data_IF_098209413505
#
_entry.id   IF_098209413505
#
_cell.length_a   1.000
_cell.length_b   1.000
_cell.length_c   1.000
_cell.angle_alpha   90.00
_cell.angle_beta   90.00
_cell.angle_gamma   90.00
#
_symmetry.space_group_name_H-M   'P 1'
#
loop_
_entity.id
_entity.type
_entity.pdbx_description
1 polymer ?
#
# COMPACT_ATOMS: atom_id res chain seq x y z
N UNK A 1 29.42 44.75 -29.60
CA UNK A 1 29.08 43.97 -31.37
C UNK A 1 28.43 42.82 -31.23
N UNK A 2 27.55 42.45 -32.22
CA UNK A 2 27.01 42.10 -33.35
C UNK A 2 27.61 41.18 -34.20
N UNK A 3 26.97 40.46 -34.95
CA UNK A 3 27.29 39.27 -35.78
C UNK A 3 26.65 39.68 -36.71
N UNK A 4 26.53 39.10 -37.64
CA UNK A 4 25.63 39.16 -39.17
C UNK A 4 24.92 38.52 -39.64
N UNK A 5 24.21 38.25 -40.80
CA UNK A 5 22.93 37.86 -41.42
C UNK A 5 23.46 36.48 -42.14
N UNK A 6 22.63 35.32 -42.04
CA UNK A 6 22.49 34.18 -43.31
C UNK A 6 23.36 33.14 -43.45
N UNK A 7 23.03 32.08 -43.08
CA UNK A 7 23.52 30.72 -43.88
C UNK A 7 24.40 29.94 -44.16
N UNK A 8 25.11 28.55 -43.64
CA UNK A 8 24.65 27.29 -44.61
C UNK A 8 26.06 26.55 -44.90
N UNK A 9 25.96 24.87 -44.64
CA UNK A 9 26.74 24.00 -45.42
C UNK A 9 28.71 24.13 -45.35
N UNK A 10 28.74 22.42 -45.62
CA UNK A 10 28.89 21.06 -45.28
C UNK A 10 30.33 19.78 -45.89
N UNK A 11 30.54 19.06 -45.01
CA UNK A 11 30.67 17.44 -45.85
C UNK A 11 31.60 16.60 -46.70
N UNK A 12 32.52 16.06 -46.70
CA UNK A 12 32.38 14.30 -47.48
C UNK A 12 33.77 13.89 -46.95
N UNK A 13 33.44 12.62 -47.48
CA UNK A 13 34.58 11.51 -46.42
C UNK A 13 33.77 10.23 -46.68
N UNK A 14 35.04 8.74 -46.94
CA UNK A 14 35.63 7.87 -47.38
C UNK A 14 36.47 7.59 -46.55
N UNK A 15 36.67 5.57 -46.49
CA UNK A 15 35.56 4.73 -46.66
C UNK A 15 35.97 3.30 -45.82
N UNK A 16 36.21 2.04 -46.27
CA UNK A 16 36.21 0.57 -44.98
C UNK A 16 37.55 -0.20 -45.45
N UNK A 17 37.68 -1.23 -44.75
CA UNK A 17 37.64 -1.53 -43.63
C UNK A 17 38.34 -3.18 -42.99
N UNK A 18 38.54 -3.19 -41.67
CA UNK A 18 38.96 -4.37 -41.65
C UNK A 18 40.15 -4.60 -40.30
N UNK A 19 39.50 -5.08 -39.09
CA UNK A 19 40.07 -5.09 -37.61
C UNK A 19 39.26 -5.75 -36.79
N UNK A 20 39.59 -6.58 -35.92
CA UNK A 20 38.56 -7.28 -34.58
C UNK A 20 39.01 -6.58 -33.44
N UNK A 21 38.17 -6.54 -32.47
CA UNK A 21 38.96 -6.84 -30.96
C UNK A 21 37.70 -6.24 -30.31
N UNK A 22 37.20 -6.97 -29.37
CA UNK A 22 36.89 -6.83 -27.92
C UNK A 22 35.09 -6.65 -27.52
N UNK A 23 34.56 -6.80 -26.92
CA UNK A 23 33.09 -6.45 -26.40
C UNK A 23 33.28 -5.80 -24.97
N UNK A 24 32.94 -4.56 -24.92
CA UNK A 24 32.95 -3.91 -23.73
C UNK A 24 31.35 -4.38 -22.64
N UNK A 25 32.24 -4.93 -21.85
CA UNK A 25 30.97 -5.17 -20.75
C UNK A 25 30.39 -3.81 -20.18
N UNK A 26 29.00 -3.11 -20.65
CA UNK A 26 28.84 -2.18 -20.48
C UNK A 26 27.76 -2.28 -18.67
N UNK A 27 28.59 -1.68 -18.13
CA UNK A 27 27.63 -1.55 -16.53
C UNK A 27 26.41 -1.09 -16.52
N UNK A 28 25.86 -2.26 -16.78
CA UNK A 28 23.86 -2.19 -16.18
C UNK A 28 24.29 -1.57 -14.37
N UNK A 29 24.29 0.05 -14.02
CA UNK A 29 23.97 0.47 -12.74
C UNK A 29 22.67 0.36 -13.15
N UNK A 30 21.63 -0.83 -12.04
CA UNK A 30 21.07 -0.84 -11.90
C UNK A 30 20.08 0.32 -11.27
N UNK A 31 19.32 1.37 -11.89
CA UNK A 31 18.63 2.48 -11.33
C UNK A 31 17.39 1.54 -9.95
N UNK A 32 18.25 2.10 -9.18
CA UNK A 32 16.91 1.60 -7.82
C UNK A 32 16.02 2.68 -8.52
N UNK A 33 14.80 2.06 -8.42
CA UNK A 33 13.30 2.66 -8.39
C UNK A 33 13.03 3.95 -7.43
N UNK A 34 13.01 5.14 -8.03
CA UNK A 34 12.98 6.57 -7.61
C UNK A 34 11.94 6.09 -6.50
N UNK A 35 12.30 6.15 -4.86
CA UNK A 35 11.43 5.74 -3.70
C UNK A 35 10.22 6.52 -3.61
N UNK A 36 8.89 6.19 -3.74
CA UNK A 36 7.88 6.96 -3.94
C UNK A 36 7.48 7.46 -2.70
N UNK A 37 7.03 7.97 -2.77
CA UNK A 37 6.02 9.21 -2.26
C UNK A 37 4.78 7.98 -1.04
N UNK A 38 4.72 7.97 0.14
CA UNK A 38 3.59 6.89 0.76
C UNK A 38 2.65 8.35 0.74
N UNK A 39 1.24 7.31 -0.01
CA UNK A 39 0.05 7.62 0.13
C UNK A 39 -0.60 7.68 1.82
N UNK A 40 -1.35 8.37 1.89
CA UNK A 40 -2.48 7.58 3.51
C UNK A 40 -2.69 6.60 3.60
N UNK A 41 -3.09 5.53 2.72
CA UNK A 41 -3.58 4.55 2.78
C UNK A 41 -2.15 3.49 2.84
N UNK A 42 -0.77 3.84 2.30
CA UNK A 42 0.28 3.48 2.93
C UNK A 42 0.48 3.14 4.04
N UNK A 43 0.78 4.76 4.53
CA UNK A 43 1.05 4.89 6.18
C UNK A 43 0.22 4.37 6.88
N UNK A 44 -1.41 4.01 6.47
CA UNK A 44 -2.22 3.97 7.55
C UNK A 44 -2.09 2.26 7.47
N UNK A 45 -1.82 1.66 6.40
CA UNK A 45 -1.91 0.09 6.52
C UNK A 45 -0.52 -0.33 7.00
N UNK A 46 0.55 0.97 7.16
CA UNK A 46 2.37 0.36 8.41
C UNK A 46 1.38 0.17 9.21
N UNK A 47 0.84 1.27 10.03
CA UNK A 47 0.77 1.03 11.32
C UNK A 47 -0.67 0.40 11.79
N UNK A 48 -1.53 -0.22 10.60
CA UNK A 48 -2.68 -0.99 11.30
C UNK A 48 -2.07 -2.71 11.11
N UNK A 49 -1.04 -3.15 10.14
CA UNK A 49 -0.28 -4.02 10.12
C UNK A 49 0.91 -4.39 11.22
N UNK A 50 1.65 -3.34 12.04
CA UNK A 50 2.24 -3.77 13.25
C UNK A 50 1.21 -3.90 14.13
N UNK A 51 0.03 -2.89 14.23
CA UNK A 51 -0.42 -3.24 15.47
C UNK A 51 -1.28 -4.15 15.56
N UNK A 52 -1.68 -5.30 14.52
CA UNK A 52 -2.12 -6.59 14.43
C UNK A 52 -0.76 -7.52 15.02
N UNK A 53 -0.05 -7.57 15.05
CA UNK A 53 1.25 -8.24 15.11
C UNK A 53 1.63 -7.56 16.76
N UNK A 54 1.23 -6.50 16.98
CA UNK A 54 2.27 -5.91 18.67
C UNK A 54 1.38 -5.26 19.42
N UNK A 55 -0.15 -5.47 19.01
CA UNK A 55 -1.29 -4.92 20.30
C UNK A 55 -1.39 -6.11 21.32
N UNK A 56 -2.01 -5.87 22.38
CA UNK A 56 -2.48 -6.49 23.09
C UNK A 56 -3.44 -8.14 22.43
N UNK A 57 -3.78 -9.29 23.27
CA UNK A 57 -4.31 -9.94 23.00
C UNK A 57 -5.77 -10.01 22.66
N UNK A 58 -6.59 -11.23 21.91
CA UNK A 58 -8.06 -11.21 22.06
C UNK A 58 -8.75 -10.22 22.83
N UNK A 59 -9.25 -9.43 22.64
CA UNK A 59 -10.51 -8.41 23.07
C UNK A 59 -10.57 -8.06 24.74
N UNK A 60 -8.82 -7.82 24.89
CA UNK A 60 -8.42 -6.67 25.87
C UNK A 60 -8.75 -4.92 26.14
N UNK A 61 -9.01 -5.06 27.55
CA UNK A 61 -9.00 -3.35 27.26
C UNK A 61 -7.56 -2.49 26.74
N UNK A 62 -6.76 -3.11 27.53
CA UNK A 62 -5.50 -2.99 26.65
C UNK A 62 -5.42 -2.92 25.10
N UNK A 63 -6.00 -3.40 24.50
CA UNK A 63 -6.17 -3.52 22.98
C UNK A 63 -6.35 -1.68 22.24
N UNK A 64 -7.88 -1.96 23.34
CA UNK A 64 -8.26 -0.50 23.13
C UNK A 64 -7.31 0.66 23.19
N UNK A 65 -6.52 0.89 24.23
CA UNK A 65 -5.58 1.57 24.91
C UNK A 65 -4.17 1.59 24.09
N UNK A 66 -3.64 0.17 23.25
CA UNK A 66 -3.13 -0.20 22.59
C UNK A 66 -3.12 1.05 21.24
N UNK A 67 -4.68 0.70 20.23
CA UNK A 67 -4.79 1.53 19.81
C UNK A 67 -5.25 2.90 19.91
N UNK A 68 -5.51 3.47 21.08
CA UNK A 68 -5.46 5.32 21.19
C UNK A 68 -4.51 5.74 21.12
N UNK A 69 -3.40 4.82 21.90
CA UNK A 69 -1.73 5.13 22.04
C UNK A 69 -1.12 5.23 20.05
N UNK A 70 -1.16 3.75 19.51
CA UNK A 70 -0.22 3.99 18.37
C UNK A 70 -1.17 4.29 17.04
N UNK A 71 -2.76 4.06 16.73
CA UNK A 71 -3.27 4.68 15.83
C UNK A 71 -3.72 6.17 15.81
N UNK A 72 -3.90 6.12 17.00
CA UNK A 72 -4.19 7.73 17.06
C UNK A 72 -3.74 9.15 16.38
N UNK A 73 -4.36 9.94 16.37
CA UNK A 73 -3.63 11.29 15.93
C UNK A 73 -2.77 11.86 17.07
N UNK A 74 -2.68 11.48 18.30
CA UNK A 74 -2.52 12.03 19.92
C UNK A 74 -1.02 11.99 19.07
N UNK A 75 0.18 13.11 19.28
CA UNK A 75 1.65 12.89 19.55
C UNK A 75 1.91 12.76 20.80
N UNK A 76 1.11 12.88 21.89
CA UNK A 76 1.54 12.88 23.80
C UNK A 76 1.47 11.54 23.67
N UNK A 77 0.80 10.65 22.76
CA UNK A 77 0.74 9.39 23.20
C UNK A 77 0.92 8.43 22.34
N UNK A 78 1.45 8.68 21.17
CA UNK A 78 2.05 7.67 20.03
C UNK A 78 3.33 7.16 20.60
N UNK A 79 4.21 7.88 21.37
CA UNK A 79 5.78 7.16 22.13
C UNK A 79 5.54 6.79 23.69
N UNK A 80 3.93 6.51 24.30
CA UNK A 80 3.89 6.26 25.45
C UNK A 80 4.34 4.48 25.73
N UNK A 81 5.32 4.17 26.37
CA UNK A 81 6.36 3.03 26.38
C UNK A 81 5.66 1.74 27.18
N UNK A 82 4.95 1.37 26.45
CA UNK A 82 4.62 -0.29 26.99
C UNK A 82 5.46 -1.12 26.90
N UNK A 83 5.99 -2.52 27.33
CA UNK A 83 6.93 -3.49 26.78
C UNK A 83 7.28 -4.07 25.22
N UNK A 84 6.00 -3.48 24.56
CA UNK A 84 6.42 -3.71 22.94
C UNK A 84 6.11 -2.75 22.23
N UNK A 85 6.08 -1.23 22.82
CA UNK A 85 6.19 -0.11 21.97
C UNK A 85 7.16 0.20 21.04
N UNK A 86 8.31 -0.77 21.78
CA UNK A 86 9.73 -0.78 20.62
C UNK A 86 9.22 -1.46 19.18
N UNK A 87 9.10 -2.57 19.37
CA UNK A 87 9.06 -3.48 18.55
C UNK A 87 7.50 -2.57 17.20
N UNK A 88 7.15 -2.34 18.14
CA UNK A 88 5.61 -2.05 16.76
C UNK A 88 6.21 -1.07 16.27
N UNK A 89 6.68 0.42 16.76
CA UNK A 89 7.80 1.76 16.48
C UNK A 89 8.96 1.14 15.14
N UNK A 90 9.56 0.42 15.55
CA UNK A 90 10.57 -0.32 14.66
C UNK A 90 9.56 -0.52 13.40
N UNK A 91 8.94 -1.25 13.63
CA UNK A 91 7.85 -1.82 12.72
C UNK A 91 7.34 -0.92 11.15
N UNK A 92 6.69 -0.22 12.42
CA UNK A 92 6.27 1.08 11.37
C UNK A 92 7.05 2.15 10.61
N UNK A 93 8.29 2.07 11.26
CA UNK A 93 9.11 2.93 10.67
C UNK A 93 10.29 2.39 9.39
N UNK A 94 10.26 0.63 9.42
CA UNK A 94 10.45 -0.27 8.34
C UNK A 94 9.15 -0.04 7.14
N UNK A 95 7.89 -0.29 7.50
CA UNK A 95 7.19 -0.27 6.95
C UNK A 95 6.85 1.25 5.68
N UNK A 96 7.33 2.01 6.70
CA UNK A 96 7.09 3.29 5.93
C UNK A 96 8.96 3.29 5.59
N UNK A 97 9.44 2.93 5.01
CA UNK A 97 10.96 3.60 4.48
C UNK A 97 11.41 3.95 5.17
N UNK A 98 11.39 4.64 6.83
CA UNK A 98 12.06 5.77 7.23
C UNK A 98 12.96 5.52 7.86
N UNK A 99 12.80 3.98 8.58
CA UNK A 99 14.15 3.02 9.06
C UNK A 99 14.55 1.73 8.53
N UNK A 100 15.91 1.73 8.03
CA UNK A 100 16.45 0.65 7.17
C UNK A 100 17.42 -0.11 8.27
N UNK A 101 16.29 -1.48 7.90
CA UNK A 101 17.28 -2.29 8.94
C UNK A 101 18.58 -3.20 8.95
N UNK A 102 18.51 -3.05 7.24
CA UNK A 102 20.45 -3.97 6.70
C UNK A 102 20.83 -2.59 6.52
N UNK A 103 20.44 -1.45 6.28
CA UNK A 103 21.47 -0.02 5.99
C UNK A 103 21.80 0.37 7.94
N UNK A 104 21.03 -0.27 8.81
CA UNK A 104 21.30 0.15 10.29
C UNK A 104 20.96 1.81 10.52
N UNK A 105 19.98 2.14 9.56
CA UNK A 105 20.20 3.74 9.91
C UNK A 105 19.03 4.23 9.62
N UNK A 106 18.20 5.69 9.94
CA UNK A 106 17.11 6.02 9.48
C UNK A 106 17.19 6.54 8.03
N UNK A 107 16.23 6.62 7.37
CA UNK A 107 16.40 7.32 5.85
C UNK A 107 15.93 8.52 5.60
N UNK A 108 16.63 9.75 5.26
CA UNK A 108 15.97 10.76 5.24
C UNK A 108 15.69 11.21 4.08
N UNK A 109 15.68 10.33 2.87
CA UNK A 109 15.11 10.47 1.44
C UNK A 109 13.65 10.66 1.70
N UNK A 110 12.84 9.54 2.42
CA UNK A 110 11.34 9.58 2.30
C UNK A 110 11.54 10.98 2.93
N UNK A 111 11.44 11.52 4.05
CA UNK A 111 11.52 12.88 4.52
C UNK A 111 10.96 13.91 3.19
N UNK A 112 12.12 13.90 2.52
CA UNK A 112 11.93 14.77 1.35
C UNK A 112 11.12 14.37 -0.13
N UNK A 113 11.19 13.36 0.01
CA UNK A 113 9.96 12.40 -0.53
C UNK A 113 8.65 13.07 -0.55
N UNK A 114 8.31 12.66 0.59
CA UNK A 114 6.93 12.94 1.68
C UNK A 114 6.67 14.61 1.39
N UNK A 115 7.47 15.62 1.70
CA UNK A 115 7.25 17.07 1.31
C UNK A 115 7.07 17.46 0.21
N UNK A 116 7.93 16.74 -0.62
CA UNK A 116 7.63 17.49 -2.06
C UNK A 116 6.36 16.95 -2.77
N UNK A 117 5.92 15.52 -2.12
CA UNK A 117 4.64 14.85 -2.93
C UNK A 117 3.44 16.22 -2.28
N UNK A 118 3.22 16.33 -1.03
CA UNK A 118 2.53 16.48 -0.42
C UNK A 118 2.40 17.75 0.63
N UNK A 119 3.24 18.22 0.20
CA UNK A 119 3.24 19.93 0.75
C UNK A 119 2.66 20.84 0.81
N UNK A 120 1.43 21.24 -0.06
CA UNK A 120 0.75 21.53 -0.19
C UNK A 120 -0.64 21.56 0.57
N UNK A 121 -0.87 20.87 1.06
CA UNK A 121 -2.18 20.30 2.35
C UNK A 121 -1.22 20.37 3.70
N UNK A 122 0.40 20.68 4.26
CA UNK A 122 0.67 20.57 5.30
C UNK A 122 0.89 22.28 5.39
N UNK A 123 1.34 22.49 7.01
CA UNK A 123 2.00 23.52 7.50
C UNK A 123 3.39 23.60 7.69
N UNK A 124 4.13 22.72 7.56
CA UNK A 124 5.56 22.33 7.09
C UNK A 124 6.09 23.51 6.36
N UNK A 125 6.99 24.47 6.52
CA UNK A 125 8.03 25.13 6.01
C UNK A 125 9.12 24.34 5.46
N UNK A 126 9.99 24.45 4.24
CA UNK A 126 11.45 23.95 3.66
C UNK A 126 12.31 23.95 5.54
N UNK A 127 12.10 24.76 6.12
CA UNK A 127 13.34 25.34 7.08
C UNK A 127 12.85 23.81 8.10
N UNK A 128 11.58 23.74 8.43
CA UNK A 128 11.07 22.76 9.38
C UNK A 128 11.71 20.95 9.03
N UNK A 129 11.50 20.62 7.46
CA UNK A 129 12.16 19.83 6.90
C UNK A 129 13.49 19.92 7.05
N UNK A 130 14.34 20.60 6.71
CA UNK A 130 16.01 20.70 6.66
C UNK A 130 16.40 20.42 7.60
N UNK A 131 15.88 20.75 9.21
CA UNK A 131 15.97 20.84 10.38
C UNK A 131 16.06 19.27 10.85
N UNK A 132 14.93 18.79 10.47
CA UNK A 132 14.14 16.96 11.09
C UNK A 132 15.29 16.27 10.34
N UNK A 133 15.55 16.83 8.70
CA UNK A 133 16.75 15.78 7.91
C UNK A 133 17.93 16.15 8.64
N UNK A 134 18.44 17.04 9.28
CA UNK A 134 19.45 17.27 9.74
C UNK A 134 19.76 16.93 10.89
N UNK A 135 18.69 16.63 12.09
CA UNK A 135 18.74 15.85 13.05
C UNK A 135 18.72 14.42 12.90
N UNK A 136 18.12 13.92 11.94
CA UNK A 136 17.81 12.67 11.29
C UNK A 136 19.34 12.24 10.92
N UNK A 137 19.85 12.98 10.20
CA UNK A 137 21.32 12.71 9.71
C UNK A 137 22.58 12.54 10.54
N UNK A 138 22.28 13.03 11.83
CA UNK A 138 23.07 13.09 12.96
C UNK A 138 23.20 11.38 13.68
N UNK A 139 22.22 11.19 13.53
CA UNK A 139 21.77 9.58 13.76
C UNK A 139 22.84 8.76 13.23
N UNK A 140 23.85 8.15 13.93
CA UNK A 140 24.47 7.04 13.31
C UNK A 140 24.15 5.94 13.22
N UNK A 141 24.59 4.86 13.15
CA UNK A 141 24.77 3.43 12.34
C UNK A 141 23.61 2.63 14.17
N UNK A 142 22.42 2.02 13.73
CA UNK A 142 22.03 1.74 15.55
C UNK A 142 22.10 0.15 15.35
N UNK A 143 21.95 -0.33 16.30
CA UNK A 143 22.17 -1.87 16.47
C UNK A 143 20.21 -2.75 15.88
N UNK A 144 20.01 -3.15 14.77
CA UNK A 144 19.31 -3.00 14.42
C UNK A 144 18.47 -4.57 14.75
N UNK A 145 19.08 -5.49 15.82
CA UNK A 145 18.81 -6.16 16.75
C UNK A 145 18.45 -5.93 18.11
N UNK A 146 18.66 -4.49 18.04
CA UNK A 146 17.87 -4.13 19.48
C UNK A 146 16.63 -3.10 19.11
N UNK A 147 15.35 -3.45 19.32
CA UNK A 147 14.72 -2.54 18.86
C UNK A 147 14.11 -1.19 19.81
N UNK A 148 14.32 -1.58 21.21
CA UNK A 148 14.77 -0.21 22.15
C UNK A 148 15.30 0.94 21.59
N UNK A 149 16.73 0.72 20.95
CA UNK A 149 17.63 1.70 20.54
C UNK A 149 17.16 1.99 19.42
N UNK A 150 16.11 1.49 18.67
CA UNK A 150 15.40 2.50 17.57
C UNK A 150 13.94 2.97 17.93
N UNK A 151 13.50 2.81 18.95
CA UNK A 151 12.67 3.24 19.74
C UNK A 151 13.51 4.74 20.17
N UNK A 152 14.35 4.58 21.03
CA UNK A 152 14.84 5.61 21.88
C UNK A 152 15.87 6.94 21.41
N UNK A 153 16.38 6.30 19.88
CA UNK A 153 16.87 7.35 18.71
C UNK A 153 15.45 8.41 18.19
N UNK A 154 14.30 7.35 18.01
CA UNK A 154 13.53 7.73 17.22
C UNK A 154 12.64 8.85 18.30
N UNK A 155 12.53 8.54 19.84
CA UNK A 155 12.23 9.29 20.71
C UNK A 155 12.44 10.70 21.17
N UNK A 156 13.81 10.69 20.60
CA UNK A 156 15.01 11.72 21.14
C UNK A 156 14.19 13.26 19.85
N UNK A 157 14.13 12.52 18.13
CA UNK A 157 14.03 13.22 17.13
C UNK A 157 12.71 13.95 17.56
N UNK A 158 11.60 13.02 17.98
CA UNK A 158 10.27 13.49 18.04
C UNK A 158 9.97 14.65 19.03
N UNK A 159 10.83 14.88 20.34
CA UNK A 159 10.91 15.68 21.02
C UNK A 159 10.55 16.83 20.52
N UNK A 160 11.46 17.06 19.36
CA UNK A 160 10.77 18.44 18.42
C UNK A 160 10.45 18.04 17.49
N UNK A 161 10.51 17.03 16.14
CA UNK A 161 10.17 17.31 15.33
C UNK A 161 8.44 16.14 15.19
N UNK A 162 7.87 16.03 16.52
CA UNK A 162 6.85 15.53 16.25
C UNK A 162 5.75 15.43 15.17
N UNK A 163 6.01 17.52 15.34
CA UNK A 163 4.56 17.97 14.26
C UNK A 163 4.98 17.47 12.78
N UNK A 164 6.56 17.88 12.83
CA UNK A 164 7.22 17.37 11.37
C UNK A 164 6.96 15.88 10.75
N UNK A 165 7.01 14.66 11.75
CA UNK A 165 6.50 13.61 11.89
C UNK A 165 5.14 13.22 11.33
N UNK A 166 4.24 13.69 11.86
CA UNK A 166 2.76 13.14 11.76
C UNK A 166 2.24 14.30 10.29
N UNK A 167 2.73 15.09 10.17
CA UNK A 167 2.02 16.00 8.83
C UNK A 167 3.15 14.97 7.60
N UNK A 168 4.34 14.75 7.79
CA UNK A 168 5.20 14.28 6.89
C UNK A 168 4.51 12.67 6.03
N UNK A 169 4.32 11.88 7.63
CA UNK A 169 3.66 10.98 7.17
C UNK A 169 2.44 10.53 7.00
N UNK A 170 1.43 11.76 6.90
CA UNK A 170 -0.01 11.79 6.71
C UNK A 170 -0.67 11.42 7.88
N UNK A 171 -0.36 11.26 9.20
CA UNK A 171 -0.97 11.07 10.55
C UNK A 171 -1.56 12.38 11.09
N UNK A 172 -1.46 13.69 10.88
CA UNK A 172 -1.91 14.98 10.69
C UNK A 172 -3.36 15.12 10.32
N UNK A 173 -4.30 14.62 11.37
CA UNK A 173 -5.73 15.16 11.38
C UNK A 173 -5.98 16.62 10.30
N UNK A 174 -5.48 16.91 9.95
CA UNK A 174 -5.49 18.46 9.44
C UNK A 174 -5.03 18.59 8.32
N UNK A 175 -3.80 18.00 8.29
CA UNK A 175 -3.37 17.64 6.54
C UNK A 175 -4.22 16.37 5.91
N UNK A 176 -4.66 15.45 6.57
CA UNK A 176 -5.65 14.19 5.78
C UNK A 176 -7.03 15.75 5.50
N UNK A 177 -7.35 16.27 6.40
CA UNK A 177 -8.98 16.99 6.33
C UNK A 177 -8.26 17.84 4.78
N UNK A 178 -7.53 18.64 4.59
CA UNK A 178 -6.99 19.36 3.79
C UNK A 178 -6.77 18.36 2.50
N UNK A 179 -6.48 17.08 2.51
CA UNK A 179 -6.46 16.30 1.59
C UNK A 179 -7.62 15.78 1.20
N UNK A 180 -9.05 15.96 2.54
CA UNK A 180 -10.11 15.05 1.80
C UNK A 180 -10.41 16.23 1.10
N UNK A 181 -10.87 17.61 1.58
CA UNK A 181 -11.33 18.58 0.88
C UNK A 181 -11.28 19.07 -0.50
N UNK A 182 -10.15 18.53 -0.84
CA UNK A 182 -9.35 18.81 -2.21
C UNK A 182 -9.84 17.73 -3.26
N UNK A 183 -10.83 18.17 -4.08
CA UNK A 183 -11.45 17.44 -5.04
C UNK A 183 -10.61 17.14 -6.50
N UNK A 184 -9.36 18.09 -6.45
CA UNK A 184 -8.62 17.32 -7.56
C UNK A 184 -7.32 16.28 -7.60
N UNK A 185 -7.62 15.73 -5.52
CA UNK A 185 -6.96 14.89 -5.49
C UNK A 185 -7.96 13.14 -4.99
N UNK A 186 -7.51 12.22 -5.66
CA UNK A 186 -7.96 10.85 -5.04
C UNK A 186 -7.45 10.40 -4.23
N UNK A 187 -8.41 10.65 -2.90
CA UNK A 187 -7.87 9.60 -1.31
C UNK A 187 -9.07 9.55 -1.11
N UNK A 188 -8.95 8.10 -0.91
CA UNK A 188 -9.51 7.11 0.14
C UNK A 188 -10.44 7.90 0.88
N UNK A 189 -11.92 7.82 1.22
CA UNK A 189 -12.43 8.71 2.52
C UNK A 189 -12.03 7.68 3.76
N UNK A 190 -12.72 8.03 4.89
CA UNK A 190 -12.75 7.20 6.51
C UNK A 190 -13.73 6.71 6.04
N UNK A 191 -13.87 5.39 6.27
CA UNK A 191 -15.01 4.27 6.22
C UNK A 191 -15.28 4.19 5.05
N UNK A 192 -14.81 4.18 3.99
CA UNK A 192 -14.65 3.87 2.15
C UNK A 192 -14.07 2.20 2.30
N UNK A 193 -14.20 1.29 1.63
CA UNK A 193 -13.85 0.26 1.62
C UNK A 193 -12.85 0.46 0.29
N UNK A 194 -11.63 -0.23 0.37
CA UNK A 194 -10.81 -0.32 -1.02
C UNK A 194 -11.89 -0.39 -2.46
N UNK A 195 -12.78 -1.39 -2.70
CA UNK A 195 -13.44 -1.85 -4.16
C UNK A 195 -14.43 -0.64 -3.91
N UNK A 196 -14.80 0.10 -3.38
CA UNK A 196 -15.21 1.09 -3.36
C UNK A 196 -15.07 2.39 -3.80
N UNK A 197 -13.61 2.70 -3.28
CA UNK A 197 -12.39 3.80 -3.66
C UNK A 197 -12.29 3.24 -5.03
N UNK A 198 -11.60 2.30 -5.68
CA UNK A 198 -11.40 1.80 -7.10
C UNK A 198 -12.24 2.17 -8.15
N UNK A 199 -13.47 1.94 -7.34
CA UNK A 199 -14.73 1.51 -8.36
C UNK A 199 -15.03 3.17 -8.96
N UNK A 200 -14.86 4.06 -7.93
CA UNK A 200 -15.07 5.56 -7.99
C UNK A 200 -13.83 6.09 -9.13
N UNK A 201 -12.66 5.28 -9.06
CA UNK A 201 -11.29 5.62 -10.20
C UNK A 201 -11.75 4.86 -11.47
N UNK A 202 -12.53 3.81 -11.91
CA UNK A 202 -12.43 3.09 -13.00
C UNK A 202 -13.18 3.52 -14.39
N UNK A 203 -12.67 3.17 -15.18
CA UNK A 203 -12.65 3.54 -16.51
C UNK A 203 -14.61 3.27 -16.76
N UNK A 204 -14.97 4.42 -17.42
CA UNK A 204 -16.78 4.62 -17.71
C UNK A 204 -17.14 3.30 -18.40
N UNK A 205 -16.32 2.81 -19.36
CA UNK A 205 -16.63 1.38 -19.90
C UNK A 205 -16.92 0.37 -18.58
N UNK A 206 -17.01 0.23 -17.43
CA UNK A 206 -16.66 -0.83 -16.58
C UNK A 206 -17.89 -0.85 -16.07
N UNK A 207 -18.36 0.77 -15.87
CA UNK A 207 -20.09 1.03 -15.23
C UNK A 207 -20.93 0.26 -15.85
N UNK A 208 -20.81 -0.52 -16.76
CA UNK A 208 -21.82 -1.32 -17.17
C UNK A 208 -22.22 -2.49 -17.17
N UNK A 209 -20.54 -3.03 -16.68
CA UNK A 209 -20.71 -4.24 -16.10
C UNK A 209 -20.48 -4.17 -14.84
N UNK A 210 -20.54 -3.10 -13.87
CA UNK A 210 -20.33 -3.23 -12.75
C UNK A 210 -20.93 -4.10 -11.77
N UNK A 211 -21.90 -4.91 -11.99
CA UNK A 211 -23.39 -5.83 -11.11
C UNK A 211 -22.73 -7.00 -11.57
N UNK A 212 -21.85 -7.28 -12.78
CA UNK A 212 -21.31 -8.78 -13.21
C UNK A 212 -19.41 -8.74 -12.31
N UNK A 213 -19.22 -7.54 -12.19
CA UNK A 213 -17.94 -7.56 -11.80
C UNK A 213 -18.07 -7.86 -10.21
N UNK A 214 -19.08 -6.86 -9.86
CA UNK A 214 -19.03 -7.53 -8.19
C UNK A 214 -19.98 -8.67 -7.72
N UNK A 215 -20.57 -9.60 -8.77
CA UNK A 215 -20.66 -10.74 -8.98
C UNK A 215 -19.31 -11.97 -9.13
N UNK A 216 -18.61 -11.21 -9.45
CA UNK A 216 -16.80 -11.82 -9.49
C UNK A 216 -16.86 -12.71 -11.07
N UNK A 217 -17.93 -12.17 -11.93
CA UNK A 217 -17.96 -12.25 -13.73
C UNK A 217 -17.15 -11.72 -14.31
N UNK A 218 -15.97 -11.80 -14.58
CA UNK A 218 -14.73 -11.67 -15.46
C UNK A 218 -14.98 -11.93 -17.00
N UNK A 219 -15.44 -11.20 -17.74
CA UNK A 219 -15.72 -11.49 -19.19
C UNK A 219 -14.75 -11.57 -19.94
N UNK A 220 -14.15 -10.12 -20.20
CA UNK A 220 -13.31 -9.09 -20.61
C UNK A 220 -12.08 -9.14 -19.99
N UNK A 221 -10.73 -9.30 -20.45
CA UNK A 221 -9.65 -8.56 -20.07
C UNK A 221 -9.37 -7.52 -20.21
N UNK A 222 -9.92 -6.65 -20.58
CA UNK A 222 -9.44 -5.19 -21.10
C UNK A 222 -8.28 -4.65 -19.95
N UNK A 223 -7.71 -3.54 -20.96
CA UNK A 223 -6.83 -3.09 -19.94
C UNK A 223 -7.59 -1.78 -18.78
N UNK A 224 -8.75 -1.49 -18.69
CA UNK A 224 -9.59 -1.09 -18.01
C UNK A 224 -9.71 -1.76 -16.66
N UNK A 225 -9.68 -3.29 -16.83
CA UNK A 225 -10.22 -4.19 -15.83
C UNK A 225 -8.76 -4.54 -15.48
N UNK A 226 -7.63 -4.53 -16.07
CA UNK A 226 -6.41 -4.55 -15.60
C UNK A 226 -6.19 -3.68 -14.75
N UNK A 227 -6.03 -2.18 -15.00
CA UNK A 227 -5.93 -0.70 -14.30
C UNK A 227 -7.03 -1.35 -12.66
N UNK A 228 -8.65 -1.80 -12.88
CA UNK A 228 -9.54 -1.13 -11.85
C UNK A 228 -8.82 -2.60 -10.69
N UNK A 229 -8.32 -3.81 -10.95
CA UNK A 229 -7.80 -5.14 -10.38
C UNK A 229 -6.47 -4.66 -9.73
N UNK A 230 -5.52 -3.72 -10.48
CA UNK A 230 -4.30 -3.13 -9.55
C UNK A 230 -5.07 -2.26 -8.70
N UNK A 231 -5.82 -1.24 -8.75
CA UNK A 231 -6.37 -0.33 -7.69
C UNK A 231 -6.41 -1.45 -6.46
N UNK A 232 -7.26 -2.33 -6.85
CA UNK A 232 -7.37 -3.27 -5.64
C UNK A 232 -6.71 -4.28 -4.85
N UNK A 233 -5.67 -4.58 -5.32
CA UNK A 233 -4.55 -5.03 -5.09
C UNK A 233 -3.52 -4.42 -4.34
N UNK A 234 -3.21 -3.05 -4.94
CA UNK A 234 -2.50 -2.02 -4.14
C UNK A 234 -3.00 -1.60 -2.61
N UNK A 235 -4.04 -1.54 -2.88
CA UNK A 235 -4.87 -1.26 -1.46
C UNK A 235 -5.35 -1.89 -0.55
N UNK A 236 -5.24 -3.51 -1.11
CA UNK A 236 -5.40 -4.97 -0.03
C UNK A 236 -4.04 -4.58 -0.26
N UNK A 237 -2.82 -4.41 -0.36
CA UNK A 237 -1.39 -4.52 -0.18
C UNK A 237 -1.08 -6.11 -0.68
N UNK A 238 -1.72 -6.77 -1.54
CA UNK A 238 -1.55 -8.08 -2.19
C UNK A 238 -0.38 -7.68 -3.50
N UNK A 239 0.70 -6.57 -3.35
CA UNK A 239 1.65 -6.27 -4.14
C UNK A 239 2.83 -5.70 -2.90
N UNK A 240 3.85 -6.48 -3.01
CA UNK A 240 5.20 -5.91 -2.02
C UNK A 240 5.41 -4.51 -2.35
N UNK A 241 6.43 -4.39 -2.02
CA UNK A 241 7.25 -2.72 -2.02
C UNK A 241 7.77 -3.03 -3.47
N UNK A 242 8.13 -4.11 -4.11
CA UNK A 242 8.66 -4.05 -5.72
C UNK A 242 7.76 -4.51 -6.21
N UNK A 243 6.35 -3.96 -5.87
CA UNK A 243 5.57 -4.61 -6.66
C UNK A 243 4.90 -5.71 -7.48
N UNK A 244 5.94 -7.02 -6.64
CA UNK A 244 5.48 -8.37 -7.06
C UNK A 244 4.56 -8.76 -6.37
N UNK A 245 3.72 -9.80 -6.44
CA UNK A 245 2.31 -10.76 -5.64
C UNK A 245 3.20 -10.74 -4.16
N UNK A 246 2.68 -10.00 -3.27
CA UNK A 246 2.77 -10.56 -1.79
C UNK A 246 1.52 -11.58 -1.57
N UNK A 247 2.09 -13.02 -1.65
CA UNK A 247 1.37 -14.49 -1.54
C UNK A 247 1.38 -14.16 0.13
N UNK A 248 2.07 -13.85 1.02
CA UNK A 248 1.44 -13.77 2.45
C UNK A 248 -0.04 -13.03 2.82
N UNK A 249 0.39 -11.68 2.45
CA UNK A 249 -1.12 -11.25 2.57
C UNK A 249 -2.10 -11.70 2.10
N UNK A 250 -1.89 -12.52 0.76
CA UNK A 250 -3.36 -13.11 0.56
C UNK A 250 -3.58 -14.52 1.16
N UNK A 251 -2.71 -14.86 1.51
CA UNK A 251 -2.54 -16.13 2.67
C UNK A 251 -3.10 -16.09 3.66
N UNK A 252 -2.69 -14.79 4.24
CA UNK A 252 -3.43 -14.02 5.65
C UNK A 252 -5.13 -13.99 5.68
N UNK A 253 -5.15 -13.62 4.66
CA UNK A 253 -7.14 -13.19 4.26
C UNK A 253 -7.79 -14.95 4.65
N UNK A 254 -7.05 -15.63 4.09
CA UNK A 254 -7.56 -17.01 4.01
C UNK A 254 -7.73 -17.59 5.91
N UNK A 255 -6.51 -17.16 6.46
CA UNK A 255 -6.35 -17.69 7.71
C UNK A 255 -7.61 -17.12 8.27
N UNK A 256 -8.11 -15.50 7.97
CA UNK A 256 -8.82 -14.80 8.92
C UNK A 256 -10.18 -15.38 8.53
N UNK A 257 -10.38 -16.11 7.56
CA UNK A 257 -11.64 -16.55 7.60
C UNK A 257 -11.78 -17.99 7.59
N UNK A 258 -10.66 -18.40 8.83
CA UNK A 258 -10.63 -19.78 8.98
C UNK A 258 -10.60 -21.25 7.58
N UNK A 259 -10.17 -20.64 6.61
CA UNK A 259 -10.74 -21.54 5.08
C UNK A 259 -8.92 -21.85 4.85
N UNK A 260 -7.78 -21.37 4.84
CA UNK A 260 -6.55 -21.59 5.00
C UNK A 260 -6.37 -23.48 5.11
N UNK A 261 -6.27 -23.77 3.91
CA UNK A 261 -5.60 -25.18 3.66
C UNK A 261 -4.24 -25.47 3.36
N UNK A 262 -3.48 -26.53 3.40
CA UNK A 262 -1.91 -26.99 2.67
C UNK A 262 -2.88 -26.53 0.64
N UNK A 263 -3.70 -27.35 0.56
CA UNK A 263 -4.51 -27.09 -0.81
C UNK A 263 -4.75 -25.78 -1.15
N UNK A 264 -4.80 -24.77 -0.75
CA UNK A 264 -5.26 -23.41 -0.96
C UNK A 264 -4.09 -22.52 -0.80
N UNK A 265 -3.28 -22.71 -0.28
CA UNK A 265 -2.00 -22.17 -0.08
C UNK A 265 -1.29 -22.65 -1.47
N UNK A 266 -1.18 -23.78 -1.57
CA UNK A 266 -0.31 -23.91 -3.01
C UNK A 266 -1.11 -23.67 -4.52
N UNK A 267 -2.70 -23.33 -4.21
CA UNK A 267 -3.07 -22.75 -5.29
C UNK A 267 -2.63 -21.30 -5.35
N UNK A 268 -2.57 -20.28 -4.28
CA UNK A 268 -2.32 -19.08 -3.77
C UNK A 268 -0.73 -19.54 -4.49
N UNK A 269 0.00 -20.27 -4.05
CA UNK A 269 1.51 -20.42 -4.63
C UNK A 269 1.81 -20.55 -6.42
N UNK A 270 0.97 -20.78 -6.85
CA UNK A 270 0.56 -21.68 -8.34
C UNK A 270 0.46 -20.25 -9.04
N UNK A 271 -0.90 -19.39 -8.36
CA UNK A 271 -1.47 -18.30 -8.85
C UNK A 271 -0.51 -17.12 -9.15
N UNK A 272 0.21 -17.11 -8.24
CA UNK A 272 1.60 -16.07 -7.64
C UNK A 272 2.62 -16.11 -8.82
N UNK A 273 3.39 -17.62 -8.96
CA UNK A 273 4.15 -18.35 -10.07
C UNK A 273 3.30 -18.04 -11.68
N UNK A 274 2.29 -18.09 -11.82
CA UNK A 274 1.90 -17.95 -12.95
C UNK A 274 1.26 -16.79 -13.53
N UNK A 275 1.20 -15.59 -12.37
CA UNK A 275 0.97 -14.26 -12.70
C UNK A 275 2.28 -13.43 -13.05
N UNK A 276 3.24 -13.34 -13.85
CA UNK A 276 4.03 -13.13 -14.60
C UNK A 276 4.97 -12.02 -13.88
N UNK A 277 6.16 -11.98 -13.28
CA UNK A 277 6.86 -11.09 -13.22
C UNK A 277 7.27 -9.76 -14.62
N UNK A 278 7.05 -10.56 -15.46
CA UNK A 278 7.61 -9.67 -16.97
C UNK A 278 5.88 -8.95 -17.42
N UNK A 279 4.95 -9.54 -17.01
CA UNK A 279 4.04 -8.67 -16.92
C UNK A 279 3.98 -7.59 -16.33
N UNK A 280 3.08 -6.64 -16.88
CA UNK A 280 2.83 -5.25 -15.50
C UNK A 280 2.38 -5.23 -14.97
N UNK A 281 2.31 -3.79 -13.58
CA UNK A 281 1.29 -4.23 -12.45
C UNK A 281 -0.07 -4.64 -12.94
N UNK A 282 -0.92 -3.76 -13.97
CA UNK A 282 -2.54 -4.09 -13.93
C UNK A 282 -2.32 -5.92 -14.53
N UNK A 283 -1.64 -5.99 -15.65
CA UNK A 283 -1.65 -7.22 -16.08
C UNK A 283 -1.26 -8.55 -14.83
N UNK A 284 -0.74 -8.54 -14.52
CA UNK A 284 -0.37 -9.46 -13.56
C UNK A 284 -1.35 -9.33 -12.69
N UNK A 285 -1.92 -8.35 -11.85
CA UNK A 285 -2.70 -8.54 -10.65
C UNK A 285 -4.28 -8.74 -11.70
N UNK A 286 -4.23 -8.41 -12.57
CA UNK A 286 -5.50 -9.64 -13.33
C UNK A 286 -5.40 -10.74 -13.60
N UNK A 287 -4.07 -11.31 -13.60
CA UNK A 287 -3.52 -12.76 -14.05
C UNK A 287 -4.40 -13.34 -12.98
N UNK A 288 -3.64 -12.87 -11.18
CA UNK A 288 -3.42 -13.42 -10.45
C UNK A 288 -4.67 -13.50 -9.80
N UNK A 289 -6.09 -12.25 -9.91
CA UNK A 289 -7.19 -12.46 -9.52
C UNK A 289 -8.17 -13.19 -10.36
N UNK A 290 -7.97 -13.73 -12.04
CA UNK A 290 -8.39 -14.56 -12.91
C UNK A 290 -8.14 -15.96 -12.07
N UNK A 291 -6.78 -16.38 -11.81
CA UNK A 291 -6.24 -17.65 -11.30
C UNK A 291 -6.87 -17.53 -10.14
N UNK A 292 -7.47 -17.19 -8.84
CA UNK A 292 -7.82 -17.29 -7.95
C UNK A 292 -9.54 -17.63 -7.86
N UNK A 293 -10.02 -16.94 -9.10
CA UNK A 293 -10.90 -17.33 -9.30
C UNK A 293 -11.37 -18.84 -10.21
N UNK A 294 -10.93 -19.10 -10.84
CA UNK A 294 -10.63 -20.09 -12.04
C UNK A 294 -9.80 -21.26 -10.90
N UNK A 295 -10.72 -21.70 -9.93
CA UNK A 295 -9.89 -23.16 -9.29
C UNK A 295 -11.23 -23.68 -8.19
N UNK A 296 -10.50 -25.22 -7.92
CA UNK A 296 -11.77 -25.57 -6.83
C UNK A 296 -11.68 -24.83 -5.80
N UNK A 297 -10.79 -23.82 -5.37
CA UNK A 297 -10.86 -22.69 -4.03
C UNK A 297 -11.34 -21.69 -4.74
N UNK A 298 -11.90 -21.19 -5.59
CA UNK A 298 -12.90 -19.92 -6.14
C UNK A 298 -13.95 -19.51 -4.48
N UNK A 299 -14.41 -20.15 -3.92
CA UNK A 299 -15.92 -19.69 -3.04
C UNK A 299 -14.91 -19.90 -1.95
N UNK A 300 -13.93 -19.91 -1.50
CA UNK A 300 -12.68 -20.47 -0.72
C UNK A 300 -12.39 -18.45 -0.59
N UNK A 301 -11.52 -18.13 -1.83
CA UNK A 301 -11.20 -16.84 -2.21
C UNK A 301 -12.29 -15.82 -1.87
N UNK A 302 -13.43 -15.62 -2.67
CA UNK A 302 -14.77 -15.06 -2.50
C UNK A 302 -14.66 -14.81 -1.40
N UNK A 303 -14.66 -15.35 -0.09
CA UNK A 303 -15.29 -15.34 1.17
C UNK A 303 -13.86 -14.58 2.19
N UNK A 304 -12.80 -14.77 1.42
CA UNK A 304 -11.39 -14.17 2.17
C UNK A 304 -10.98 -12.82 1.81
N UNK A 305 -12.01 -12.35 0.45
CA UNK A 305 -11.40 -10.82 -0.53
C UNK A 305 -13.18 -10.18 0.05
N UNK A 306 -14.36 -10.78 0.27
CA UNK A 306 -15.38 -10.11 1.21
C UNK A 306 -15.18 -9.57 1.88
N UNK A 307 -14.12 -10.71 3.17
CA UNK A 307 -13.91 -10.45 4.38
C UNK A 307 -12.78 -8.96 4.06
N UNK A 308 -12.03 -9.05 3.37
CA UNK A 308 -10.84 -7.83 2.86
C UNK A 308 -11.58 -6.89 2.72
N UNK A 309 -12.50 -6.75 1.71
CA UNK A 309 -13.30 -5.58 1.46
C UNK A 309 -13.77 -4.94 2.79
N UNK A 310 -14.64 -5.70 3.57
CA UNK A 310 -15.13 -5.26 4.86
C UNK A 310 -13.94 -4.83 5.87
N UNK A 311 -13.33 -5.07 6.02
CA UNK A 311 -12.07 -5.22 6.89
C UNK A 311 -11.60 -3.07 6.06
N UNK A 312 -11.32 -3.14 5.11
CA UNK A 312 -10.86 -2.37 4.62
C UNK A 312 -11.89 -1.01 4.77
N UNK A 313 -13.00 -0.92 4.79
CA UNK A 313 -14.10 0.07 5.30
C UNK A 313 -13.87 0.37 6.76
N UNK A 314 -14.32 -0.95 7.21
CA UNK A 314 -14.11 -1.14 8.64
C UNK A 314 -13.40 -2.15 9.71
N UNK A 315 -12.69 -0.29 10.55
CA UNK A 315 -10.98 -0.82 11.00
C UNK A 315 -11.70 -1.24 12.37
N UNK A 316 -13.12 -1.45 12.75
CA UNK A 316 -13.21 -2.02 14.19
C UNK A 316 -12.91 -3.55 13.71
N UNK A 317 -12.82 -4.70 13.23
CA UNK A 317 -12.64 -5.60 13.08
C UNK A 317 -11.03 -5.93 13.11
N UNK A 318 -9.94 -4.86 12.66
CA UNK A 318 -8.68 -4.77 13.15
C UNK A 318 -8.28 -4.35 14.70
N UNK A 319 -8.68 -3.13 14.58
CA UNK A 319 -8.78 -3.08 15.94
C UNK A 319 -9.39 -3.05 17.25
N UNK A 320 -10.18 -4.22 16.93
CA UNK A 320 -10.82 -5.39 18.39
C UNK A 320 -10.92 -6.47 18.09
N UNK A 321 -9.73 -6.78 16.53
CA UNK A 321 -9.34 -8.35 16.78
C UNK A 321 -11.12 -9.30 16.29
N UNK A 322 -11.66 -8.80 15.74
CA UNK A 322 -13.34 -9.32 15.45
C UNK A 322 -12.91 -10.55 15.00
N UNK A 323 -13.50 -11.75 14.94
CA UNK A 323 -13.62 -12.71 13.88
C UNK A 323 -14.22 -12.74 13.02
N UNK A 324 -13.91 -13.32 11.77
CA UNK A 324 -14.94 -13.19 10.30
C UNK A 324 -16.56 -13.83 10.78
N UNK A 325 -17.57 -13.26 10.51
CA UNK A 325 -18.51 -14.06 10.52
C UNK A 325 -19.68 -13.73 9.10
N UNK A 326 -19.63 -14.99 8.98
CA UNK A 326 -20.26 -15.07 7.55
C UNK A 326 -21.69 -14.16 6.95
N UNK A 327 -22.51 -13.91 7.82
CA UNK A 327 -23.91 -13.77 7.60
C UNK A 327 -23.52 -12.17 7.71
N UNK A 328 -22.74 -11.50 8.99
CA UNK A 328 -22.56 -10.18 8.86
C UNK A 328 -21.60 -9.99 7.66
N UNK A 329 -20.52 -10.43 7.23
CA UNK A 329 -19.73 -10.08 6.04
C UNK A 329 -20.80 -10.19 4.67
N UNK A 330 -21.35 -11.45 4.62
CA UNK A 330 -22.60 -11.19 3.94
C UNK A 330 -23.41 -9.92 3.54
N UNK A 331 -24.02 -9.47 4.67
CA UNK A 331 -24.96 -8.50 5.30
C UNK A 331 -24.73 -7.02 4.57
N UNK A 332 -23.03 -7.12 5.01
CA UNK A 332 -22.52 -5.68 4.61
C UNK A 332 -21.88 -5.82 2.91
N UNK A 333 -21.91 -6.76 2.60
CA UNK A 333 -21.41 -7.11 1.28
C UNK A 333 -22.67 -6.67 0.17
N UNK A 334 -23.56 -7.12 0.44
CA UNK A 334 -24.86 -6.54 -0.19
C UNK A 334 -25.05 -5.93 0.20
N UNK A 335 -25.02 -4.87 1.31
CA UNK A 335 -25.55 -3.33 1.30
C UNK A 335 -24.72 -2.61 0.17
N UNK A 336 -22.90 -2.95 0.41
CA UNK A 336 -22.82 -2.38 -0.98
C UNK A 336 -22.60 -2.40 -2.28
N UNK A 337 -23.31 -4.15 -2.25
CA UNK A 337 -24.23 -4.19 -3.95
C UNK A 337 -24.65 -3.31 -4.18
N UNK A 338 -26.31 -3.08 -2.98
CA UNK A 338 -27.14 -2.56 -3.86
C UNK A 338 -26.58 -0.73 -3.80
N UNK A 339 -25.74 -0.38 -2.74
CA UNK A 339 -25.19 0.86 -3.59
C UNK A 339 -24.85 1.36 -4.98
N UNK A 340 -24.52 0.06 -5.48
CA UNK A 340 -23.97 0.85 -7.02
C UNK A 340 -24.66 -0.37 -7.86
N UNK A 341 -25.18 -1.21 -7.68
CA UNK A 341 -26.25 -2.29 -8.52
C UNK A 341 -27.69 -1.86 -8.01
N UNK A 342 -28.56 -1.84 -9.19
CA UNK A 342 -30.21 -1.70 -9.26
C UNK A 342 -30.49 -3.72 -8.81
N UNK A 343 -31.82 -3.04 -8.23
CA UNK A 343 -32.35 -4.52 -7.53
C UNK A 343 -32.69 -5.63 -8.87
N UNK A 344 -32.59 -5.30 -10.31
CA UNK A 344 -32.75 -5.87 -11.78
C UNK A 344 -31.74 -7.28 -11.98
N UNK A 345 -30.62 -7.09 -11.36
CA UNK A 345 -29.81 -8.14 -11.62
C UNK A 345 -29.59 -9.48 -10.41
N UNK A 346 -29.79 -10.62 -10.44
CA UNK A 346 -29.86 -11.34 -9.43
C UNK A 346 -28.19 -11.65 -9.37
N UNK A 347 -27.26 -11.51 -8.20
CA UNK A 347 -25.87 -11.73 -7.90
C UNK A 347 -25.96 -13.41 -7.92
N UNK A 348 -25.93 -14.45 -8.86
CA UNK A 348 -26.18 -15.59 -9.00
C UNK A 348 -24.70 -15.76 -8.52
N UNK A 349 -23.91 -15.79 -9.01
CA UNK A 349 -22.61 -15.92 -8.97
C UNK A 349 -21.82 -15.99 -7.37
N UNK A 350 -22.52 -14.87 -6.39
CA UNK A 350 -21.70 -14.31 -5.43
C UNK A 350 -21.92 -15.15 -3.77
N UNK A 351 -23.50 -15.80 -3.97
CA UNK A 351 -24.04 -16.92 -3.06
C UNK A 351 -24.48 -17.95 -3.63
N UNK A 352 -23.93 -19.22 -3.49
CA UNK A 352 -24.26 -20.39 -3.48
C UNK A 352 -24.97 -20.88 -2.38
N UNK A 353 -25.60 -21.00 -2.36
CA UNK A 353 -26.66 -21.59 -0.77
C UNK A 353 -26.03 -22.77 -0.50
N UNK A 354 -25.76 -23.44 0.48
CA UNK A 354 -24.80 -24.70 0.61
C UNK A 354 -26.42 -25.90 1.30
#
# INVERSE_FOLDING_TARGET
>A
MQLTPRSVHLVHLLLAATTLISPSWSNHQSQQPALQALSPDDTLFAHLRCFELFASGQQSRDRDADAADWLGGNRERYLHRVERTPAFVKCVLGRMHFYDSSERRFNVNILRTQYNAYKQWMTLSEEDVDDFIHEVSNIGALNSSNDAEVYDALKLLFTNHSVSFFQLFLRDPTVLQNMYDDKSLSVRKPNQTVVQFCELQMAAELWDDICLIRAYQISNHTEAMERHIACIFRGFQYLDANSSIDVKEIVRDYELTETLDEASKNSIEECARNASEKDDIPKRSLAMYSCLLDGSHSEVFKKAFDFREVRSGNLTFLVQNLPYDRDQVRQQILALDKEHCNDQQPLAGRFIED
#
